data_IF_155993287096
#
_entry.id   IF_155993287096
#
_cell.length_a   1.000
_cell.length_b   1.000
_cell.length_c   1.000
_cell.angle_alpha   90.00
_cell.angle_beta   90.00
_cell.angle_gamma   90.00
#
_symmetry.space_group_name_H-M   'P 1'
#
loop_
_entity.id
_entity.type
_entity.pdbx_description
1 polymer ?
#
# COMPACT_ATOMS: atom_id res chain seq x y z
N UNK A 1 -20.48 -13.67 -9.73
CA UNK A 1 -19.57 -14.04 -8.45
C UNK A 1 -17.89 -14.43 -9.32
N UNK A 2 -17.28 -13.42 -9.25
CA UNK A 2 -16.00 -12.97 -9.71
C UNK A 2 -15.17 -13.83 -8.60
N UNK A 3 -14.33 -14.44 -8.34
CA UNK A 3 -13.40 -15.27 -7.64
C UNK A 3 -12.41 -14.44 -8.23
N UNK A 4 -11.98 -13.80 -7.33
CA UNK A 4 -10.57 -12.65 -7.01
C UNK A 4 -9.06 -13.48 -7.73
N UNK A 5 -9.15 -12.90 -8.60
CA UNK A 5 -7.73 -13.22 -8.51
C UNK A 5 -6.43 -12.83 -7.65
N UNK A 6 -5.90 -14.24 -7.27
CA UNK A 6 -4.43 -13.87 -7.04
C UNK A 6 -4.36 -12.67 -5.69
N UNK A 7 -4.40 -13.24 -4.47
CA UNK A 7 -4.23 -11.97 -3.12
C UNK A 7 -2.68 -12.17 -3.16
N UNK A 8 -1.85 -11.71 -3.86
CA UNK A 8 -0.40 -11.32 -3.74
C UNK A 8 -0.85 -9.98 -4.75
N UNK A 9 -1.09 -9.39 -3.88
CA UNK A 9 -0.69 -7.37 -4.14
C UNK A 9 0.65 -7.51 -4.49
N UNK A 10 0.57 -6.70 -5.54
CA UNK A 10 2.07 -5.85 -5.70
C UNK A 10 2.29 -4.63 -5.10
N UNK A 11 3.96 -5.14 -4.34
CA UNK A 11 4.15 -3.49 -4.02
C UNK A 11 4.65 -2.77 -4.75
N UNK A 12 4.34 -2.05 -4.99
CA UNK A 12 5.03 -0.05 -5.05
C UNK A 12 5.19 1.07 -4.63
N UNK A 13 6.25 1.76 -4.65
CA UNK A 13 6.14 3.15 -4.12
C UNK A 13 6.05 4.27 -5.00
N UNK A 14 5.56 5.56 -4.37
CA UNK A 14 4.86 6.65 -4.93
C UNK A 14 5.81 7.81 -4.06
N UNK A 15 6.49 8.74 -4.82
CA UNK A 15 7.19 9.88 -4.15
C UNK A 15 6.80 11.11 -4.87
N UNK A 16 6.45 12.05 -3.81
CA UNK A 16 5.95 13.35 -4.45
C UNK A 16 7.18 14.11 -3.54
N UNK A 17 7.60 14.53 -4.54
CA UNK A 17 9.02 15.36 -4.14
C UNK A 17 8.77 17.24 -4.14
N UNK A 18 8.73 17.62 -2.38
CA UNK A 18 8.42 18.89 -2.46
C UNK A 18 9.08 19.96 -2.17
N UNK A 19 8.90 21.47 -3.13
CA UNK A 19 9.45 22.68 -3.17
C UNK A 19 8.60 23.78 -3.09
N UNK A 20 8.59 24.56 -2.65
CA UNK A 20 8.13 26.00 -2.50
C UNK A 20 6.46 25.64 -2.73
N UNK A 21 5.91 24.85 -2.24
CA UNK A 21 4.54 25.13 -2.14
C UNK A 21 4.17 23.78 -3.69
N UNK A 22 5.08 23.29 -4.31
CA UNK A 22 4.77 22.42 -5.64
C UNK A 22 5.61 20.99 -5.17
N UNK A 23 4.93 20.24 -5.99
CA UNK A 23 5.15 18.33 -6.17
C UNK A 23 5.92 18.82 -7.54
N UNK A 24 7.25 18.03 -7.90
CA UNK A 24 7.68 17.40 -8.96
C UNK A 24 6.72 16.17 -9.23
N UNK A 25 5.87 16.56 -10.54
CA UNK A 25 5.10 15.55 -10.79
C UNK A 25 5.54 14.78 -12.23
N UNK A 26 4.77 13.65 -12.46
CA UNK A 26 5.46 12.82 -13.91
C UNK A 26 3.95 13.09 -14.34
N UNK A 27 4.16 13.79 -15.60
CA UNK A 27 2.85 13.74 -16.76
C UNK A 27 3.22 12.54 -17.44
N UNK A 28 2.05 11.14 -17.43
CA UNK A 28 3.00 9.64 -18.18
C UNK A 28 2.53 9.94 -19.54
N UNK A 29 2.86 10.31 -20.54
CA UNK A 29 2.75 10.40 -21.85
C UNK A 29 3.48 9.75 -23.21
N UNK A 30 4.93 8.96 -22.59
CA UNK A 30 5.75 7.76 -23.25
C UNK A 30 5.09 6.52 -23.94
N UNK A 31 4.50 6.20 -22.66
CA UNK A 31 4.44 4.56 -22.64
C UNK A 31 3.00 4.63 -23.72
N UNK A 32 3.08 3.57 -24.39
CA UNK A 32 2.00 2.85 -25.06
C UNK A 32 1.27 2.05 -23.97
N UNK A 33 -0.07 1.51 -24.12
CA UNK A 33 -0.61 0.28 -23.33
C UNK A 33 -0.17 1.12 -22.00
N UNK A 34 0.09 2.22 -20.89
CA UNK A 34 -0.12 1.99 -19.69
C UNK A 34 -1.10 2.49 -19.21
N UNK A 35 -1.43 1.64 -17.74
CA UNK A 35 -2.18 1.53 -16.62
C UNK A 35 -2.84 3.52 -16.09
N UNK A 36 -1.71 4.00 -16.51
CA UNK A 36 -1.33 5.59 -15.80
C UNK A 36 -1.21 6.82 -17.26
N UNK A 37 -1.98 6.24 -18.03
CA UNK A 37 -1.79 6.83 -19.52
C UNK A 37 -2.35 8.14 -19.59
N UNK A 38 -2.02 8.81 -19.95
CA UNK A 38 -2.42 10.93 -19.47
C UNK A 38 -2.15 11.32 -18.43
N UNK A 39 -1.89 10.11 -17.26
CA UNK A 39 -2.30 10.58 -16.05
C UNK A 39 -1.42 11.60 -15.09
N UNK A 40 -1.38 12.33 -14.46
CA UNK A 40 -0.40 13.22 -13.61
C UNK A 40 -0.26 12.36 -12.24
N UNK A 41 1.19 11.80 -12.12
CA UNK A 41 1.17 11.08 -10.81
C UNK A 41 2.94 11.57 -10.06
N UNK A 42 2.96 11.06 -8.72
CA UNK A 42 4.51 10.99 -8.41
C UNK A 42 5.14 10.17 -9.24
N UNK A 43 6.12 9.82 -8.40
CA UNK A 43 7.76 9.19 -9.23
C UNK A 43 7.63 7.91 -8.26
N UNK A 44 7.88 7.52 -8.81
CA UNK A 44 7.64 5.76 -8.63
C UNK A 44 7.38 4.33 -9.54
N UNK A 45 7.85 3.44 -8.60
CA UNK A 45 7.48 2.13 -9.78
C UNK A 45 7.44 0.99 -8.87
N UNK A 46 7.67 -0.52 -9.27
CA UNK A 46 6.82 -1.85 -8.81
C UNK A 46 8.70 -1.91 -7.76
N UNK A 47 8.54 -2.66 -6.33
CA UNK A 47 9.36 -3.35 -5.82
C UNK A 47 10.25 -4.52 -6.72
N UNK A 48 11.35 -4.35 -6.48
CA UNK A 48 12.53 -5.38 -7.20
C UNK A 48 12.23 -6.44 -5.85
N UNK A 49 12.83 -7.97 -6.22
CA UNK A 49 12.64 -8.82 -5.12
C UNK A 49 13.42 -8.77 -4.41
N UNK A 50 13.35 -9.02 -2.99
CA UNK A 50 13.62 -8.43 -2.18
C UNK A 50 13.81 -6.86 -1.37
N UNK A 51 13.19 -6.00 -2.01
CA UNK A 51 13.55 -4.40 -1.81
C UNK A 51 12.28 -4.35 -1.04
N UNK A 52 13.18 -2.89 -0.01
CA UNK A 52 12.49 -2.74 0.80
C UNK A 52 11.54 -1.39 0.29
N UNK A 53 10.54 -0.57 0.91
CA UNK A 53 9.64 0.06 0.79
C UNK A 53 10.62 1.45 0.51
N UNK A 54 11.92 1.62 0.88
CA UNK A 54 12.63 2.95 0.99
C UNK A 54 13.53 2.62 0.02
N UNK A 55 14.25 1.91 -0.20
CA UNK A 55 15.16 1.20 -1.36
C UNK A 55 14.58 1.07 -2.57
N UNK A 56 13.16 0.79 -2.77
CA UNK A 56 12.41 1.35 -4.14
C UNK A 56 12.06 2.73 -4.34
N UNK A 57 11.48 3.62 -2.88
CA UNK A 57 11.07 4.87 -3.40
C UNK A 57 12.47 5.69 -3.80
N UNK A 58 13.77 5.25 -3.30
CA UNK A 58 15.44 6.03 -3.42
C UNK A 58 15.33 5.53 -4.82
N UNK A 59 15.22 4.34 -5.40
CA UNK A 59 15.77 3.76 -6.59
C UNK A 59 14.84 4.42 -7.91
N UNK A 60 13.92 3.88 -7.77
CA UNK A 60 12.76 5.06 -8.83
C UNK A 60 12.46 6.57 -9.39
N UNK A 61 13.09 7.01 -8.06
CA UNK A 61 13.25 8.41 -8.03
C UNK A 61 14.29 8.65 -8.66
N UNK A 62 15.87 8.00 -8.64
CA UNK A 62 16.91 7.98 -8.60
C UNK A 62 16.67 7.74 -10.40
N UNK A 63 16.04 7.08 -10.89
CA UNK A 63 16.09 6.17 -12.51
C UNK A 63 15.77 7.50 -13.23
N UNK A 64 14.37 8.14 -12.26
CA UNK A 64 13.41 8.55 -13.61
C UNK A 64 13.57 10.14 -13.40
N UNK A 65 14.31 10.52 -12.17
CA UNK A 65 14.59 12.26 -12.56
C UNK A 65 15.79 12.59 -12.22
N UNK A 66 16.87 11.19 -11.68
CA UNK A 66 18.10 11.77 -11.59
C UNK A 66 18.47 11.88 -10.19
N UNK A 67 17.75 12.53 -9.91
CA UNK A 67 17.74 13.04 -7.99
C UNK A 67 17.88 11.60 -7.44
N UNK A 68 18.70 11.89 -5.80
CA UNK A 68 19.11 11.52 -5.07
C UNK A 68 18.41 11.79 -3.38
N UNK A 69 17.56 11.17 -2.74
CA UNK A 69 16.70 11.96 -1.62
C UNK A 69 17.51 11.73 -0.95
N UNK A 70 17.56 12.89 0.23
CA UNK A 70 18.61 13.11 1.67
C UNK A 70 17.46 13.12 2.33
N UNK A 71 16.04 13.84 2.26
CA UNK A 71 15.09 13.78 3.59
C UNK A 71 13.75 13.66 2.83
N UNK A 72 13.51 12.28 2.99
CA UNK A 72 12.18 11.54 3.01
C UNK A 72 11.37 10.84 4.30
N UNK A 73 9.92 11.07 3.65
CA UNK A 73 9.35 10.01 4.79
C UNK A 73 8.31 9.35 4.20
N UNK A 74 8.13 7.82 4.92
CA UNK A 74 7.06 7.21 4.51
C UNK A 74 5.66 7.92 5.05
N UNK A 75 4.45 8.99 4.32
CA UNK A 75 3.65 9.18 4.74
C UNK A 75 2.17 8.11 4.73
N UNK A 76 2.45 7.19 4.02
CA UNK A 76 1.10 6.91 3.89
C UNK A 76 0.99 5.11 3.52
N UNK A 77 0.16 4.57 3.69
CA UNK A 77 -0.12 3.31 2.66
C UNK A 77 -1.45 3.35 1.51
N UNK A 78 -1.52 3.07 0.67
CA UNK A 78 -2.55 2.96 -0.49
C UNK A 78 -2.45 1.53 -1.14
N UNK A 79 -3.90 1.08 0.40
CA UNK A 79 -4.25 -0.22 -0.49
C UNK A 79 -5.45 -0.18 -1.66
N UNK A 80 -4.92 -0.03 -2.81
CA UNK A 80 -5.97 -0.22 -4.35
C UNK A 80 -6.22 -1.68 -4.70
N UNK A 81 -7.67 -1.53 -5.01
CA UNK A 81 -8.19 -3.06 -5.40
C UNK A 81 -8.63 -2.66 -6.44
N UNK A 82 -8.59 -3.75 -7.82
CA UNK A 82 -9.21 -2.82 -8.63
C UNK A 82 -9.55 -4.36 -10.05
N UNK A 83 -10.87 -4.42 -9.89
CA UNK A 83 -11.11 -5.52 -10.88
C UNK A 83 -10.64 -5.90 -12.15
N UNK A 84 -9.89 -4.58 -12.38
CA UNK A 84 -9.04 -4.79 -13.82
C UNK A 84 -7.56 -5.36 -13.65
N UNK A 85 -6.89 -4.01 -12.58
CA UNK A 85 -5.53 -4.77 -12.63
C UNK A 85 -4.84 -5.10 -11.05
N UNK A 86 -5.97 -5.43 -10.21
CA UNK A 86 -6.05 -6.34 -9.24
C UNK A 86 -5.54 -5.44 -7.62
N UNK A 87 -4.86 -6.31 -7.04
CA UNK A 87 -4.49 -5.68 -5.59
C UNK A 87 -2.66 -5.02 -6.03
N UNK A 88 -3.36 -4.05 -5.45
CA UNK A 88 -1.89 -3.41 -4.72
C UNK A 88 -1.53 -2.20 -3.51
N UNK A 89 0.11 -2.70 -3.17
CA UNK A 89 -0.02 -1.97 -2.08
C UNK A 89 1.26 -0.93 -1.97
N UNK A 90 0.41 0.23 -2.29
CA UNK A 90 1.69 1.79 -2.75
C UNK A 90 2.06 2.09 -1.66
N UNK A 91 3.02 2.34 -1.41
CA UNK A 91 3.80 3.27 -0.15
C UNK A 91 4.16 4.28 -0.38
N UNK A 92 3.46 5.29 -0.16
CA UNK A 92 3.14 6.70 -0.44
C UNK A 92 4.41 7.87 0.41
N UNK A 93 5.43 8.07 -0.63
CA UNK A 93 6.26 9.06 0.20
C UNK A 93 6.54 10.68 -0.31
N UNK A 94 7.04 11.56 0.71
CA UNK A 94 6.82 12.96 0.73
C UNK A 94 8.83 13.30 0.83
N UNK A 95 9.49 14.11 -0.05
CA UNK A 95 10.50 14.27 -0.37
C UNK A 95 11.08 16.00 0.24
N UNK A 96 11.59 16.39 0.90
CA UNK A 96 11.84 18.04 1.25
C UNK A 96 13.52 18.20 0.35
N UNK A 97 14.11 16.95 0.79
CA UNK A 97 15.49 17.25 0.53
C UNK A 97 15.92 16.39 -0.43
N UNK A 98 17.04 16.86 -1.62
CA UNK A 98 17.76 15.86 -2.69
C UNK A 98 19.11 16.60 -3.50
N UNK A 99 19.85 15.43 -4.02
CA UNK A 99 21.00 15.67 -4.58
C UNK A 99 20.81 15.33 -5.88
N UNK A 100 21.67 15.95 -7.04
CA UNK A 100 21.88 15.92 -8.07
C UNK A 100 20.56 16.91 -8.99
N UNK A 101 20.58 16.54 -10.45
CA UNK A 101 19.65 17.34 -11.39
C UNK A 101 19.24 16.65 -11.67
N UNK A 102 17.93 17.14 -12.31
CA UNK A 102 16.71 16.62 -13.30
C UNK A 102 17.12 16.57 -14.18
N UNK A 103 17.13 14.63 -15.18
CA UNK A 103 17.09 14.41 -16.25
C UNK A 103 15.69 14.32 -16.66
N UNK A 104 16.45 13.75 -18.42
CA UNK A 104 14.77 13.58 -18.76
C UNK A 104 14.13 12.19 -18.37
N UNK A 105 12.84 12.02 -18.18
CA UNK A 105 12.04 10.98 -18.12
C UNK A 105 11.42 10.00 -19.30
N UNK A 106 12.20 8.74 -19.16
CA UNK A 106 11.51 7.84 -20.63
C UNK A 106 10.43 7.61 -20.07
N UNK A 107 9.42 7.42 -19.65
CA UNK A 107 7.89 7.61 -19.38
C UNK A 107 6.90 8.46 -19.35
N UNK A 108 7.52 9.95 -19.38
CA UNK A 108 6.31 11.25 -20.02
C UNK A 108 7.41 12.45 -19.22
N UNK A 109 7.04 13.91 -19.12
CA UNK A 109 7.34 14.93 -19.06
C UNK A 109 7.37 15.30 -17.06
N UNK A 110 8.52 15.40 -16.95
CA UNK A 110 8.26 15.97 -15.25
C UNK A 110 8.54 17.60 -15.21
N UNK A 111 7.52 17.97 -14.62
CA UNK A 111 6.45 19.30 -14.43
C UNK A 111 6.86 19.64 -12.61
N UNK A 112 6.99 20.58 -12.14
CA UNK A 112 7.17 21.39 -10.83
C UNK A 112 6.21 22.02 -11.37
N UNK A 113 4.63 21.35 -10.50
CA UNK A 113 3.33 22.10 -10.31
C UNK A 113 2.62 21.95 -8.58
N UNK A 114 2.22 23.19 -9.01
CA UNK A 114 1.61 23.89 -7.54
C UNK A 114 0.61 22.54 -7.35
N UNK A 115 0.78 22.39 -5.86
CA UNK A 115 -0.19 21.69 -5.28
C UNK A 115 -1.59 21.77 -5.70
N UNK A 116 -2.51 22.91 -5.20
CA UNK A 116 -3.64 22.99 -6.00
C UNK A 116 -4.29 23.11 -7.74
N UNK A 117 -3.13 23.49 -8.50
CA UNK A 117 -3.20 23.26 -9.82
C UNK A 117 -2.75 21.52 -10.34
N UNK A 118 -2.06 20.54 -9.38
CA UNK A 118 -2.29 19.17 -9.50
C UNK A 118 -3.53 18.88 -9.41
N UNK A 119 -4.32 18.89 -8.35
CA UNK A 119 -5.67 18.55 -8.32
C UNK A 119 -6.90 19.19 -9.41
N UNK A 120 -6.44 19.84 -10.15
CA UNK A 120 -7.24 19.91 -11.44
C UNK A 120 -6.69 18.72 -12.77
N UNK A 121 -5.70 18.45 -12.79
CA UNK A 121 -5.06 17.71 -13.66
C UNK A 121 -5.75 16.27 -13.74
N UNK A 122 -5.77 15.96 -14.74
CA UNK A 122 -6.15 13.92 -14.91
C UNK A 122 -5.55 13.80 -14.07
N UNK A 123 -5.73 12.80 -13.06
CA UNK A 123 -5.69 12.08 -11.54
C UNK A 123 -6.53 11.06 -11.27
N UNK A 124 -6.44 9.94 -11.06
CA UNK A 124 -7.23 9.13 -10.45
C UNK A 124 -8.15 9.34 -9.38
N UNK A 125 -9.34 9.30 -9.12
CA UNK A 125 -10.36 9.55 -8.12
C UNK A 125 -9.61 9.76 -6.42
N UNK A 126 -9.24 8.33 -6.32
CA UNK A 126 -8.26 8.46 -4.99
C UNK A 126 -7.16 9.11 -5.09
N UNK A 127 -6.46 9.61 -6.23
CA UNK A 127 -5.06 10.63 -5.93
C UNK A 127 -5.30 11.91 -5.51
N UNK A 128 -6.79 12.18 -5.66
CA UNK A 128 -7.51 13.55 -5.02
C UNK A 128 -7.33 13.69 -3.61
N UNK A 129 -7.46 11.89 -3.08
CA UNK A 129 -7.88 12.13 -1.61
C UNK A 129 -6.66 11.94 -0.81
N UNK A 130 -5.64 10.82 -1.25
CA UNK A 130 -4.52 10.64 -0.52
C UNK A 130 -3.96 11.75 -0.52
N UNK A 131 -3.70 12.83 -1.96
CA UNK A 131 -3.00 14.34 -2.18
C UNK A 131 -3.54 15.41 -1.01
N UNK A 132 -4.85 15.56 -0.77
CA UNK A 132 -5.39 15.94 0.32
C UNK A 132 -5.01 15.73 1.78
N UNK A 133 -5.07 14.59 1.95
CA UNK A 133 -4.76 13.82 3.13
C UNK A 133 -3.19 13.84 3.32
N UNK A 134 -1.95 13.92 2.51
CA UNK A 134 -0.98 14.30 2.22
C UNK A 134 -0.84 15.84 2.78
N UNK A 135 -1.56 17.10 2.63
CA UNK A 135 -1.54 18.00 2.86
C UNK A 135 -2.01 18.77 4.34
N UNK A 136 -3.04 17.64 4.96
CA UNK A 136 -3.89 17.73 5.97
C UNK A 136 -3.04 17.25 7.23
N UNK A 137 -2.64 16.32 6.69
CA UNK A 137 -1.94 15.21 8.37
C UNK A 137 -0.41 15.35 8.14
N UNK A 138 -0.15 15.05 9.14
CA UNK A 138 1.47 14.87 9.61
C UNK A 138 1.62 13.62 9.83
N UNK A 139 0.52 13.03 10.37
CA UNK A 139 0.80 11.71 10.94
C UNK A 139 0.74 10.69 9.80
N UNK A 140 1.27 9.11 9.49
CA UNK A 140 1.20 8.66 8.68
C UNK A 140 -0.11 7.50 8.70
N UNK A 141 -0.63 7.54 7.37
CA UNK A 141 -2.78 6.89 7.40
C UNK A 141 -2.61 5.65 6.32
N UNK A 142 -3.21 5.21 6.36
CA UNK A 142 -4.08 4.14 5.40
C UNK A 142 -4.80 4.07 4.79
N UNK A 143 -5.04 4.45 3.43
CA UNK A 143 -6.62 4.29 2.80
C UNK A 143 -6.76 2.82 2.34
N UNK A 144 -8.04 2.64 2.27
CA UNK A 144 -8.21 1.61 0.97
C UNK A 144 -9.09 2.45 -0.10
N UNK A 145 -8.83 2.14 -1.72
CA UNK A 145 -9.92 2.40 -2.65
C UNK A 145 -9.98 1.18 -3.88
N UNK A 146 -11.62 0.99 -3.65
CA UNK A 146 -11.89 -0.05 -4.84
C UNK A 146 -12.57 0.11 -5.96
N UNK A 147 -11.82 0.55 -6.84
CA UNK A 147 -12.34 0.46 -8.36
C UNK A 147 -13.28 -0.49 -8.68
N UNK A 148 -14.67 0.02 -9.89
CA UNK A 148 -14.39 -1.08 -10.89
C UNK A 148 -14.39 -0.24 -12.29
N UNK A 149 -13.67 -0.84 -13.40
CA UNK A 149 -13.06 -0.47 -13.85
C UNK A 149 -12.34 1.08 -13.44
N UNK A 150 -12.42 2.11 -14.58
CA UNK A 150 -12.35 3.52 -13.72
C UNK A 150 -12.77 4.03 -12.21
N UNK A 151 -14.15 3.58 -12.32
CA UNK A 151 -14.86 4.25 -11.16
C UNK A 151 -14.40 4.40 -10.14
N UNK A 152 -14.26 4.50 -8.88
CA UNK A 152 -14.09 4.78 -7.71
C UNK A 152 -15.18 4.30 -6.65
N UNK A 153 -15.65 2.96 -6.44
CA UNK A 153 -16.64 2.76 -5.69
C UNK A 153 -16.83 2.53 -4.08
N UNK A 154 -15.28 2.31 -3.56
CA UNK A 154 -15.72 2.48 -2.12
C UNK A 154 -14.07 2.97 -1.92
N UNK A 155 -14.38 4.14 -0.54
CA UNK A 155 -12.85 4.26 0.24
C UNK A 155 -13.18 3.73 1.68
N UNK A 156 -12.06 3.69 2.16
CA UNK A 156 -11.84 3.40 3.42
C UNK A 156 -10.37 3.90 4.19
N UNK A 157 -10.86 5.02 5.19
CA UNK A 157 -9.95 5.98 5.69
C UNK A 157 -9.61 5.44 6.97
N UNK A 158 -8.46 5.25 7.42
CA UNK A 158 -7.40 5.03 8.68
C UNK A 158 -7.90 6.17 9.84
N UNK A 159 -8.78 7.52 8.64
CA UNK A 159 -8.89 8.80 10.07
C UNK A 159 -9.62 8.02 11.69
N UNK A 160 -8.70 8.35 12.90
CA UNK A 160 -9.28 8.18 14.04
C UNK A 160 -9.02 6.72 14.42
N UNK A 161 -7.89 5.93 13.59
CA UNK A 161 -7.21 4.52 14.21
C UNK A 161 -5.87 5.33 14.95
N UNK A 162 -5.45 4.33 16.30
CA UNK A 162 -4.00 4.65 16.79
C UNK A 162 -2.90 4.30 15.83
N UNK A 163 -2.05 4.80 15.62
CA UNK A 163 -0.59 4.50 15.29
C UNK A 163 0.01 3.39 15.97
N UNK A 164 -0.24 2.62 16.76
CA UNK A 164 -0.40 1.20 16.86
C UNK A 164 -0.82 0.58 15.99
N UNK A 165 -2.17 0.55 15.90
CA UNK A 165 -3.11 -0.35 14.92
C UNK A 165 -3.03 0.16 13.49
N UNK A 166 -2.33 0.78 13.20
CA UNK A 166 -1.39 1.26 11.52
C UNK A 166 -0.10 0.73 11.72
N UNK A 167 0.13 0.54 12.60
CA UNK A 167 1.68 -0.47 12.67
C UNK A 167 1.62 -1.97 12.84
N UNK A 168 0.36 -2.10 13.28
CA UNK A 168 0.07 -3.82 13.17
C UNK A 168 -0.67 -3.81 11.57
N UNK A 169 -0.95 -3.36 11.12
CA UNK A 169 -1.66 -3.37 9.94
C UNK A 169 -0.45 -3.64 8.67
N UNK A 170 0.39 -2.83 8.82
CA UNK A 170 1.30 -2.53 8.07
C UNK A 170 2.28 -3.95 8.23
N UNK A 171 2.85 -4.30 9.93
CA UNK A 171 3.17 -5.32 9.63
C UNK A 171 3.05 -6.83 9.29
N UNK A 172 1.38 -6.65 8.94
CA UNK A 172 0.98 -7.79 8.36
C UNK A 172 1.41 -8.13 7.10
N UNK A 173 1.44 -6.97 6.11
CA UNK A 173 1.58 -6.87 4.61
C UNK A 173 3.19 -7.88 4.30
N UNK A 174 4.32 -8.05 5.66
CA UNK A 174 5.36 -8.69 5.98
C UNK A 174 4.96 -10.64 5.98
N UNK A 175 3.87 -10.42 6.07
CA UNK A 175 3.50 -11.95 6.45
C UNK A 175 3.16 -12.53 5.07
N UNK A 176 3.96 -13.77 4.24
CA UNK A 176 3.69 -13.88 3.22
C UNK A 176 2.38 -14.63 3.12
N UNK A 177 1.65 -14.39 1.55
CA UNK A 177 0.14 -15.65 0.86
C UNK A 177 0.61 -16.83 1.74
N UNK A 178 -0.55 -17.75 2.20
CA UNK A 178 -0.31 -19.27 2.43
C UNK A 178 0.67 -19.18 3.84
N UNK A 179 1.23 -18.46 4.41
CA UNK A 179 1.61 -18.29 5.69
C UNK A 179 1.17 -17.47 6.63
N UNK A 180 1.09 -18.26 7.89
CA UNK A 180 0.72 -17.98 9.21
C UNK A 180 1.81 -17.49 10.00
N UNK A 181 1.50 -16.19 11.45
CA UNK A 181 2.23 -15.93 12.32
C UNK A 181 0.78 -15.81 13.42
N UNK A 182 1.77 -15.92 14.76
CA UNK A 182 1.51 -15.96 16.26
C UNK A 182 1.30 -14.68 16.19
N UNK A 183 -0.25 -14.73 17.47
CA UNK A 183 -0.23 -12.76 17.78
C UNK A 183 1.03 -12.65 18.65
N UNK A 184 1.84 -13.72 19.28
CA UNK A 184 2.65 -13.43 19.74
C UNK A 184 3.88 -13.40 19.50
N UNK A 185 3.84 -13.58 18.30
CA UNK A 185 5.05 -13.79 17.43
C UNK A 185 5.64 -12.18 16.51
N UNK A 186 3.54 -12.01 16.35
CA UNK A 186 3.79 -10.46 15.58
C UNK A 186 3.78 -9.40 16.82
N UNK A 187 3.27 -9.69 17.94
CA UNK A 187 3.68 -8.40 18.96
C UNK A 187 5.19 -8.43 19.90
N UNK A 188 5.66 -9.56 19.27
CA UNK A 188 7.45 -9.47 19.28
C UNK A 188 7.62 -8.76 18.27
N UNK A 189 7.59 -8.84 17.20
CA UNK A 189 8.28 -8.33 15.77
C UNK A 189 8.31 -6.74 16.01
N UNK A 190 6.70 -6.10 16.58
CA UNK A 190 6.68 -4.96 17.24
C UNK A 190 6.74 -3.77 18.15
N UNK A 191 7.88 -5.06 18.91
CA UNK A 191 8.34 -4.20 20.19
C UNK A 191 7.25 -4.27 21.41
N UNK A 192 6.15 -4.75 20.93
CA UNK A 192 5.29 -4.45 22.12
C UNK A 192 4.66 -5.21 23.28
N UNK A 193 5.48 -6.42 23.06
CA UNK A 193 5.11 -7.81 24.14
C UNK A 193 3.84 -7.83 24.30
N UNK A 194 2.79 -7.72 23.73
CA UNK A 194 1.32 -7.77 24.08
C UNK A 194 0.61 -8.82 23.34
N UNK A 195 0.64 -10.13 22.99
CA UNK A 195 -0.08 -10.84 21.66
C UNK A 195 -1.29 -10.47 22.13
N UNK A 196 -2.26 -9.98 23.33
CA UNK A 196 -3.57 -9.45 23.30
C UNK A 196 -3.69 -8.08 22.59
N UNK A 197 -2.46 -7.11 22.60
CA UNK A 197 -3.09 -5.82 22.07
C UNK A 197 -2.63 -6.12 20.37
N UNK A 198 -2.24 -6.78 19.95
CA UNK A 198 -1.97 -7.14 18.62
C UNK A 198 -3.64 -7.36 18.52
N UNK A 199 -4.29 -8.65 19.46
CA UNK A 199 -5.68 -9.13 19.04
C UNK A 199 -6.76 -7.87 19.12
N UNK A 200 -6.79 -7.49 19.92
CA UNK A 200 -7.71 -5.80 19.79
C UNK A 200 -7.73 -4.94 18.65
N UNK A 201 -6.28 -4.78 18.27
CA UNK A 201 -6.01 -3.85 16.66
C UNK A 201 -6.74 -4.85 16.07
N UNK A 202 -6.61 -6.10 15.40
CA UNK A 202 -6.82 -6.80 14.17
C UNK A 202 -8.74 -7.11 14.78
N UNK A 203 -8.90 -6.84 15.69
CA UNK A 203 -10.11 -7.55 15.78
C UNK A 203 -11.38 -6.58 15.32
N UNK A 204 -10.91 -5.47 14.73
CA UNK A 204 -11.69 -4.14 13.49
C UNK A 204 -10.84 -3.46 12.39
N UNK A 205 -10.58 -4.41 11.98
CA UNK A 205 -9.46 -4.12 10.83
C UNK A 205 -10.74 -3.88 9.92
N UNK A 206 -10.66 -2.51 9.31
CA UNK A 206 -11.51 -1.93 8.20
C UNK A 206 -11.30 -2.67 7.04
N UNK A 207 -10.01 -2.68 6.99
CA UNK A 207 -9.04 -2.96 5.75
C UNK A 207 -8.89 -4.45 5.19
N UNK A 208 -9.49 -5.48 5.90
CA UNK A 208 -9.56 -6.88 5.35
C UNK A 208 -10.61 -7.00 4.38
N UNK A 209 -10.13 -7.88 3.45
CA UNK A 209 -9.14 -9.30 3.79
C UNK A 209 -7.89 -8.26 3.14
N UNK A 210 -7.57 -7.22 2.56
CA UNK A 210 -6.78 -6.75 1.90
C UNK A 210 -5.82 -6.99 3.00
N UNK A 211 -5.62 -6.37 4.16
CA UNK A 211 -4.52 -6.22 4.91
C UNK A 211 -4.90 -7.58 5.90
N UNK A 212 -3.82 -8.85 5.71
CA UNK A 212 -4.40 -10.05 5.97
C UNK A 212 -4.28 -10.39 7.71
N UNK A 213 -5.30 -10.20 8.04
CA UNK A 213 -5.22 -10.29 9.45
C UNK A 213 -5.60 -11.92 10.35
N UNK A 214 -6.11 -12.68 8.83
CA UNK A 214 -6.85 -13.93 8.81
C UNK A 214 -5.47 -14.57 8.81
N UNK A 215 -4.07 -14.23 8.75
CA UNK A 215 -2.99 -15.10 8.71
C UNK A 215 -2.26 -14.70 10.13
N UNK A 216 -3.21 -14.71 11.06
CA UNK A 216 -2.60 -14.36 12.49
C UNK A 216 -3.68 -15.85 13.36
N UNK A 217 -3.11 -16.27 14.03
CA UNK A 217 -3.22 -17.52 14.66
C UNK A 217 -2.84 -17.49 15.85
N UNK A 218 -3.40 -18.25 16.64
CA UNK A 218 -3.08 -18.46 18.28
C UNK A 218 -1.50 -19.61 18.24
N UNK A 219 -0.86 -19.20 19.32
CA UNK A 219 0.29 -19.94 19.63
C UNK A 219 0.05 -21.43 19.60
N UNK A 220 -1.04 -22.13 19.82
CA UNK A 220 -1.44 -23.50 19.67
C UNK A 220 -1.90 -23.78 18.41
N UNK A 221 -1.87 -23.04 17.42
CA UNK A 221 -2.39 -23.47 16.13
C UNK A 221 -3.65 -23.21 15.44
N UNK A 222 -4.78 -22.37 16.72
CA UNK A 222 -6.18 -22.02 16.82
C UNK A 222 -6.30 -21.03 15.92
N UNK A 223 -7.63 -21.12 15.47
CA UNK A 223 -7.68 -20.25 14.39
C UNK A 223 -8.01 -18.45 14.78
N UNK A 224 -8.65 -18.68 16.54
CA UNK A 224 -8.92 -17.89 17.79
C UNK A 224 -10.31 -17.03 17.37
N UNK A 225 -10.72 -16.20 16.16
CA UNK A 225 -11.64 -15.72 15.70
C UNK A 225 -11.39 -14.71 14.30
N UNK A 226 -12.48 -14.24 13.65
CA UNK A 226 -11.86 -13.51 12.59
C UNK A 226 -13.16 -12.05 12.68
N UNK A 227 -12.50 -11.28 12.33
CA UNK A 227 -13.73 -9.73 12.20
C UNK A 227 -14.36 -9.22 13.20
N UNK A 228 -13.70 -9.38 14.51
CA UNK A 228 -14.27 -9.30 15.77
C UNK A 228 -15.42 -10.31 16.60
N UNK A 229 -15.28 -11.40 15.74
CA UNK A 229 -16.21 -12.85 16.09
C UNK A 229 -15.71 -13.59 16.28
N UNK A 230 -15.65 -14.65 17.20
CA UNK A 230 -15.45 -15.88 17.58
C UNK A 230 -16.04 -17.13 17.17
N UNK A 231 -17.87 -16.90 16.58
CA UNK A 231 -18.43 -17.77 16.13
C UNK A 231 -18.00 -18.62 14.73
N UNK A 232 -18.88 -19.83 14.87
CA UNK A 232 -18.91 -20.57 13.42
C UNK A 232 -18.12 -20.06 12.05
N UNK A 233 -19.17 -19.44 11.89
CA UNK A 233 -18.80 -18.46 10.38
C UNK A 233 -17.77 -17.63 10.28
N UNK A 234 -17.03 -17.14 11.60
CA UNK A 234 -16.26 -16.11 11.62
C UNK A 234 -14.63 -17.48 11.18
N UNK A 235 -15.34 -18.51 12.12
CA UNK A 235 -13.37 -19.18 11.98
C UNK A 235 -13.86 -20.01 10.45
N UNK A 236 -14.70 -20.11 9.34
CA UNK A 236 -14.97 -20.66 8.61
C UNK A 236 -14.85 -19.64 7.55
N UNK A 237 -14.64 -18.40 7.27
CA UNK A 237 -14.30 -17.73 6.86
C UNK A 237 -12.56 -17.48 6.79
N UNK A 238 -12.55 -17.21 7.80
CA UNK A 238 -11.15 -17.39 8.44
C UNK A 238 -9.98 -18.69 7.38
N UNK A 239 -10.49 -19.73 7.46
CA UNK A 239 -9.92 -20.70 6.96
C UNK A 239 -9.94 -20.67 5.60
N UNK A 240 -11.32 -20.06 5.00
CA UNK A 240 -11.44 -20.32 3.66
C UNK A 240 -10.78 -19.33 2.91
N UNK A 241 -10.12 -18.22 3.38
CA UNK A 241 -9.46 -16.91 3.10
C UNK A 241 -7.90 -17.91 3.06
N UNK A 242 -7.09 -18.72 3.89
CA UNK A 242 -6.17 -19.57 4.22
C UNK A 242 -6.32 -20.43 3.42
N UNK A 243 -6.63 -21.21 3.34
CA UNK A 243 -7.14 -22.16 1.98
C UNK A 243 -6.55 -21.39 0.46
N UNK A 244 -7.93 -20.96 0.05
CA UNK A 244 -7.30 -20.25 -0.95
C UNK A 244 -5.91 -19.65 -1.33
N UNK A 245 -5.77 -18.80 0.08
CA UNK A 245 -3.79 -18.86 -0.05
C UNK A 245 -3.04 -20.26 -0.53
N UNK A 246 -2.86 -21.22 0.24
CA UNK A 246 -2.47 -22.31 0.50
C UNK A 246 -2.68 -23.16 -1.43
N UNK A 247 -4.04 -22.80 -1.72
CA UNK A 247 -3.87 -23.32 -3.16
C UNK A 247 -3.14 -22.64 -4.09
N UNK A 248 -2.87 -20.97 -4.14
CA UNK A 248 -2.42 -20.33 -5.01
C UNK A 248 -1.08 -20.18 -4.77
N UNK A 249 -0.20 -20.54 -3.53
CA UNK A 249 1.36 -20.68 -3.34
C UNK A 249 1.51 -22.04 -3.59
N UNK A 250 1.60 -22.88 -4.04
CA UNK A 250 2.19 -23.96 -4.93
C UNK A 250 3.63 -23.54 -5.26
N UNK A 251 4.59 -23.93 -4.61
CA UNK A 251 6.42 -23.30 -5.49
C UNK A 251 5.94 -24.24 -6.48
N UNK A 252 6.29 -23.54 -7.63
CA UNK A 252 6.40 -23.73 -9.03
C UNK A 252 6.48 -22.61 -9.97
N UNK A 253 6.66 -21.59 -9.75
CA UNK A 253 6.81 -20.36 -10.48
C UNK A 253 7.67 -19.19 -10.12
N UNK A 254 8.67 -19.96 -9.54
CA UNK A 254 10.35 -19.24 -9.69
C UNK A 254 11.35 -19.94 -10.26
N UNK A 255 11.24 -19.77 -11.46
CA UNK A 255 12.38 -20.11 -12.62
C UNK A 255 12.56 -18.93 -13.03
#
# INVERSE_FOLDING_TARGET
>A
MGMAKSQNGRKTSLVYLERDGKYLILHRTKKKHDENGDKWIGVGGKFEAGETPDACALREVKEETGLTMTDFALRGLIVFVSDVWGLEYMYLYTATAWKGRLVDCDEGELVWLDKHELLAKNLWEGDRLFLKALDERTEFFIMKFRYEGERLVEVVDSKGLSAFRLRVYTELLDVPPGTTITYGELARRLGCGSARAVGQALRHNPFAPEIPCHRVIAADGSLCGFGGSRGADALKRKQALLDAESANGSPGDLV
#
